data_IF_634393968488
#
_entry.id   IF_634393968488
#
_cell.length_a   1.000
_cell.length_b   1.000
_cell.length_c   1.000
_cell.angle_alpha   90.00
_cell.angle_beta   90.00
_cell.angle_gamma   90.00
#
_symmetry.space_group_name_H-M   'P 1'
#
loop_
_entity.id
_entity.type
_entity.pdbx_description
1 polymer ?
#
# COMPACT_ATOMS: atom_id res chain seq x y z
N UNK A 1 -16.16 5.92 6.91
CA UNK A 1 -16.33 5.76 5.40
C UNK A 1 -15.05 5.39 4.95
N UNK A 2 -15.14 3.94 4.27
CA UNK A 2 -13.78 3.40 3.71
C UNK A 2 -13.20 4.18 2.60
N UNK A 3 -11.62 3.84 2.16
CA UNK A 3 -10.89 4.62 1.36
C UNK A 3 -11.55 4.88 -0.03
N UNK A 4 -12.17 3.30 -0.63
CA UNK A 4 -12.97 3.68 -1.82
C UNK A 4 -13.42 4.60 -2.06
N UNK A 5 -14.45 4.79 -1.27
CA UNK A 5 -15.63 5.71 -0.65
C UNK A 5 -15.12 7.35 -0.66
N UNK A 6 -13.74 7.40 0.02
CA UNK A 6 -13.20 8.61 -0.08
C UNK A 6 -12.99 8.99 -1.35
N UNK A 7 -11.91 8.16 -2.08
CA UNK A 7 -11.45 8.40 -3.54
C UNK A 7 -12.71 8.37 -4.33
N UNK A 8 -13.94 7.78 -4.55
CA UNK A 8 -14.74 7.94 -5.53
C UNK A 8 -15.32 8.97 -5.39
N UNK A 9 -15.78 9.89 -3.66
CA UNK A 9 -16.04 11.03 -4.04
C UNK A 9 -15.48 12.00 -4.28
N UNK A 10 -14.30 12.00 -4.32
CA UNK A 10 -13.54 12.97 -4.43
C UNK A 10 -13.56 13.20 -6.42
N UNK A 11 -11.99 12.74 -6.99
CA UNK A 11 -11.44 12.38 -8.46
C UNK A 11 -10.86 11.28 -8.65
N UNK A 12 -12.11 10.41 -9.61
CA UNK A 12 -11.56 9.08 -9.97
C UNK A 12 -12.20 8.89 -11.07
N UNK A 13 -11.30 8.62 -12.30
CA UNK A 13 -11.33 8.49 -13.96
C UNK A 13 -11.66 6.91 -14.24
N UNK A 14 -12.80 6.37 -14.74
CA UNK A 14 -12.89 4.78 -14.86
C UNK A 14 -12.76 4.98 -16.44
N UNK A 15 -11.57 3.68 -16.66
CA UNK A 15 -11.30 2.98 -17.67
C UNK A 15 -12.25 2.05 -18.93
N UNK A 16 -12.58 2.54 -19.36
CA UNK A 16 -13.61 1.66 -20.13
C UNK A 16 -13.04 0.72 -21.41
N UNK A 17 -12.38 1.61 -21.96
CA UNK A 17 -11.68 0.81 -23.01
C UNK A 17 -10.03 0.82 -22.89
N UNK A 18 -9.24 -0.24 -22.82
CA UNK A 18 -7.92 -0.14 -23.29
C UNK A 18 -7.43 -0.68 -24.59
N UNK A 19 -6.65 0.08 -25.22
CA UNK A 19 -6.31 0.11 -27.24
C UNK A 19 -4.94 -0.40 -26.84
N UNK A 20 -4.22 -1.33 -27.53
CA UNK A 20 -2.71 -1.40 -27.95
C UNK A 20 -2.51 -2.00 -28.82
N UNK A 21 -2.01 -1.04 -29.66
CA UNK A 21 -1.13 -0.47 -30.93
C UNK A 21 0.15 -0.62 -30.91
N UNK A 22 0.60 -1.04 -32.27
CA UNK A 22 2.27 -0.72 -32.85
C UNK A 22 2.24 0.22 -33.54
N UNK A 23 3.59 0.71 -33.93
CA UNK A 23 3.72 1.74 -34.65
C UNK A 23 4.53 1.16 -36.36
N UNK A 24 4.20 0.64 -36.59
CA UNK A 24 4.55 -0.31 -37.68
C UNK A 24 3.45 -0.51 -38.67
N UNK A 25 2.23 -0.54 -38.43
CA UNK A 25 1.07 -1.34 -39.12
C UNK A 25 0.11 -0.04 -38.40
N UNK A 26 -1.19 -0.53 -38.97
CA UNK A 26 -2.61 -0.15 -38.14
C UNK A 26 -3.60 -1.40 -37.56
N UNK A 27 -2.80 -2.25 -37.12
CA UNK A 27 -2.73 -3.38 -36.01
C UNK A 27 -3.32 -2.38 -34.89
N UNK A 28 -3.92 -3.11 -34.28
CA UNK A 28 -4.48 -3.20 -32.90
C UNK A 28 -5.20 -4.12 -32.19
N UNK A 29 -5.16 -4.16 -30.92
CA UNK A 29 -6.01 -5.04 -30.03
C UNK A 29 -7.19 -4.17 -29.00
N UNK A 30 -8.41 -4.65 -29.10
CA UNK A 30 -9.22 -3.79 -27.91
C UNK A 30 -9.48 -4.41 -26.65
N UNK A 31 -9.19 -4.01 -25.77
CA UNK A 31 -10.17 -4.78 -24.61
C UNK A 31 -11.00 -3.76 -24.07
N UNK A 32 -12.15 -4.06 -23.75
CA UNK A 32 -13.71 -3.38 -23.67
C UNK A 32 -14.57 -4.63 -22.38
N UNK A 33 -15.37 -4.53 -21.98
CA UNK A 33 -16.41 -5.47 -20.75
C UNK A 33 -17.34 -6.03 -22.32
N UNK A 34 -17.51 -7.12 -22.10
CA UNK A 34 -18.91 -7.54 -23.27
C UNK A 34 -19.98 -7.40 -22.72
N UNK A 35 -20.24 -7.15 -21.57
CA UNK A 35 -21.80 -7.43 -20.99
C UNK A 35 -22.09 -5.65 -21.69
N UNK A 36 -23.62 -5.49 -22.28
CA UNK A 36 -24.61 -4.48 -21.93
C UNK A 36 -24.46 -3.42 -20.84
N UNK A 37 -23.97 -3.69 -19.39
CA UNK A 37 -23.77 -3.58 -18.51
C UNK A 37 -22.08 -2.55 -18.55
N UNK A 38 -22.40 -1.89 -19.65
CA UNK A 38 -21.32 -0.97 -19.70
C UNK A 38 -20.96 -0.18 -19.30
N UNK A 39 -21.47 -0.39 -17.67
CA UNK A 39 -20.95 1.04 -16.47
C UNK A 39 -19.80 0.32 -15.48
N UNK A 40 -19.99 -0.54 -15.90
CA UNK A 40 -18.44 -1.74 -15.07
C UNK A 40 -17.30 -1.52 -16.01
N UNK A 41 -16.32 -0.46 -15.59
CA UNK A 41 -14.85 0.30 -15.86
C UNK A 41 -14.19 -1.24 -15.64
N UNK A 42 -12.62 -1.04 -16.29
CA UNK A 42 -12.08 -2.17 -16.86
C UNK A 42 -11.27 -1.82 -15.33
N UNK A 43 -11.05 -0.57 -15.58
CA UNK A 43 -9.65 0.22 -14.13
C UNK A 43 -10.38 1.55 -13.76
N UNK A 44 -9.41 2.15 -12.51
CA UNK A 44 -9.58 3.55 -12.43
C UNK A 44 -8.25 4.09 -12.48
N UNK A 45 -7.97 5.13 -13.62
CA UNK A 45 -7.03 6.55 -12.78
C UNK A 45 -7.79 7.25 -11.59
N UNK A 46 -6.31 7.21 -10.81
CA UNK A 46 -6.71 7.87 -9.59
C UNK A 46 -5.22 8.48 -9.19
N UNK A 47 -5.19 10.14 -9.19
CA UNK A 47 -3.85 10.39 -8.54
C UNK A 47 -3.53 9.62 -7.09
N UNK A 48 -2.34 9.30 -7.15
CA UNK A 48 -1.70 9.16 -6.27
C UNK A 48 -1.71 9.37 -4.34
N UNK A 49 -1.75 10.97 -4.70
CA UNK A 49 -1.61 12.06 -3.70
C UNK A 49 -2.93 11.67 -3.17
N UNK A 50 -4.03 11.43 -3.91
CA UNK A 50 -5.23 11.17 -3.65
C UNK A 50 -5.51 9.79 -2.65
N UNK A 51 -5.34 8.91 -3.46
CA UNK A 51 -5.07 7.65 -2.78
C UNK A 51 -4.13 7.35 -1.66
N UNK A 52 -3.11 8.05 -1.30
CA UNK A 52 -2.48 8.54 -0.30
C UNK A 52 -2.95 9.00 0.50
N UNK A 53 -3.49 9.85 0.74
CA UNK A 53 -4.51 10.53 1.41
C UNK A 53 -5.50 10.31 2.18
N UNK A 54 -6.18 9.17 1.54
CA UNK A 54 -7.59 8.49 1.71
C UNK A 54 -6.70 7.01 2.78
N UNK A 55 -5.70 6.79 2.50
CA UNK A 55 -4.91 5.83 3.04
C UNK A 55 -4.30 6.13 4.47
N UNK A 56 -4.33 7.59 4.63
CA UNK A 56 -3.82 8.42 5.63
C UNK A 56 -4.90 8.71 6.47
N UNK A 57 -6.00 9.00 6.20
CA UNK A 57 -7.34 9.31 7.00
C UNK A 57 -7.40 7.98 7.37
N UNK A 58 -7.88 7.21 7.14
CA UNK A 58 -7.81 5.86 7.46
C UNK A 58 -7.04 5.17 8.82
N UNK A 59 -5.75 5.26 8.74
CA UNK A 59 -4.81 4.68 9.27
C UNK A 59 -4.80 5.59 10.63
N UNK A 60 -5.06 7.16 10.37
CA UNK A 60 -5.19 8.22 11.32
C UNK A 60 -6.28 8.17 12.34
N UNK A 61 -7.45 7.02 11.65
CA UNK A 61 -8.82 7.07 12.63
C UNK A 61 -8.47 5.79 13.07
N UNK A 62 -7.88 4.79 12.83
CA UNK A 62 -7.78 3.72 13.59
C UNK A 62 -7.11 3.26 14.82
N UNK A 63 -8.06 2.90 15.93
CA UNK A 63 -7.41 2.96 17.64
C UNK A 63 -6.69 1.76 17.33
N UNK A 64 -6.58 0.61 16.88
CA UNK A 64 -5.65 -0.46 16.84
C UNK A 64 -4.55 -0.36 16.09
N UNK A 65 -3.95 0.93 15.17
CA UNK A 65 -2.85 1.46 14.35
C UNK A 65 -2.17 2.49 14.91
N UNK A 66 -1.21 1.65 15.37
CA UNK A 66 0.14 2.81 15.67
C UNK A 66 1.20 3.44 14.64
N UNK A 67 0.59 4.85 13.69
CA UNK A 67 1.21 4.99 12.72
C UNK A 67 3.31 5.49 13.47
N UNK A 68 4.15 5.70 12.78
CA UNK A 68 5.81 5.92 12.95
C UNK A 68 6.31 6.47 11.74
N UNK A 69 6.54 7.24 11.22
CA UNK A 69 7.02 7.85 10.34
C UNK A 69 8.19 8.85 10.85
N UNK A 70 9.32 8.71 9.75
CA UNK A 70 10.50 9.62 10.11
C UNK A 70 11.44 8.59 10.90
N UNK A 71 11.42 7.17 11.42
CA UNK A 71 11.99 6.40 12.07
C UNK A 71 12.64 5.60 10.84
N UNK A 72 13.98 5.23 11.51
CA UNK A 72 14.82 4.11 10.81
C UNK A 72 15.51 3.06 11.40
N UNK A 73 15.16 1.55 11.12
CA UNK A 73 15.87 0.02 11.91
C UNK A 73 17.06 0.16 11.55
N UNK A 74 16.74 -0.04 12.90
CA UNK A 74 18.74 -0.35 13.01
C UNK A 74 19.11 -1.36 13.39
N UNK A 75 18.52 -2.41 14.07
CA UNK A 75 18.28 -3.76 13.57
C UNK A 75 16.61 -4.66 13.88
N UNK A 76 16.69 -5.92 13.29
CA UNK A 76 15.66 -6.93 13.61
C UNK A 76 16.39 -8.18 14.75
N UNK A 77 15.77 -8.64 15.78
CA UNK A 77 15.72 -9.20 16.23
C UNK A 77 14.60 -10.37 15.52
N UNK A 78 14.65 -11.58 14.93
CA UNK A 78 13.68 -12.13 14.17
C UNK A 78 13.49 -13.63 15.69
N UNK A 79 12.15 -14.18 15.70
CA UNK A 79 11.99 -14.94 16.17
C UNK A 79 12.48 -16.39 16.22
N UNK A 80 13.24 -16.91 17.39
CA UNK A 80 13.96 -18.38 17.31
C UNK A 80 12.56 -19.54 17.21
N UNK A 81 11.37 -19.35 17.74
CA UNK A 81 10.27 -20.24 18.01
C UNK A 81 9.38 -19.26 17.98
N UNK A 82 7.54 -20.04 17.03
CA UNK A 82 6.86 -19.39 16.97
C UNK A 82 5.91 -18.71 18.41
N UNK A 83 6.64 -19.23 19.73
CA UNK A 83 5.92 -18.80 20.49
C UNK A 83 6.87 -17.25 20.84
N UNK A 84 7.87 -17.08 20.19
CA UNK A 84 8.52 -15.96 20.69
C UNK A 84 8.34 -14.87 19.57
N UNK A 85 8.46 -13.42 20.29
CA UNK A 85 8.03 -12.19 19.37
C UNK A 85 9.97 -11.65 18.61
N UNK A 86 9.36 -11.37 17.81
CA UNK A 86 10.10 -10.05 16.65
C UNK A 86 10.62 -9.23 17.34
N UNK A 87 11.60 -8.90 17.46
CA UNK A 87 11.72 -7.41 18.38
C UNK A 87 12.09 -6.76 17.77
N UNK A 88 11.67 -5.12 17.18
CA UNK A 88 12.63 -4.32 15.84
C UNK A 88 13.30 -3.04 17.12
N UNK A 89 14.15 -2.86 16.63
CA UNK A 89 15.04 -1.64 17.73
C UNK A 89 15.37 -0.74 16.37
N UNK A 90 14.79 0.93 16.90
CA UNK A 90 15.17 1.76 16.11
C UNK A 90 15.82 2.63 15.74
N UNK A 91 16.17 3.62 15.33
CA UNK A 91 17.26 4.38 15.47
C UNK A 91 17.60 5.08 16.57
N UNK A 92 16.05 6.02 16.86
CA UNK A 92 16.00 6.51 18.12
C UNK A 92 15.96 5.49 19.98
N UNK A 93 16.72 4.86 19.25
CA UNK A 93 16.21 3.60 20.70
C UNK A 93 15.75 3.19 20.97
N UNK A 94 14.12 3.62 20.43
CA UNK A 94 12.66 3.05 20.96
C UNK A 94 13.09 1.22 20.31
N UNK A 95 12.34 0.32 20.96
CA UNK A 95 12.03 -0.54 21.03
C UNK A 95 10.49 -0.96 20.57
N UNK A 96 10.35 -2.53 19.45
CA UNK A 96 8.96 -2.65 19.38
C UNK A 96 8.81 -4.18 19.59
N UNK A 97 8.22 -4.88 19.73
CA UNK A 97 7.39 -6.34 19.89
C UNK A 97 6.37 -6.98 18.94
N UNK A 98 6.68 -7.68 18.18
CA UNK A 98 5.51 -7.82 17.78
C UNK A 98 5.21 -9.95 17.56
N UNK A 99 4.34 -9.93 17.17
CA UNK A 99 4.38 -11.72 16.79
C UNK A 99 4.50 -12.09 15.09
N UNK A 100 4.48 -10.92 14.47
CA UNK A 100 4.33 -11.26 13.27
C UNK A 100 5.20 -9.79 12.61
N UNK A 101 6.01 -9.87 11.78
CA UNK A 101 6.81 -8.53 11.14
C UNK A 101 6.32 -8.63 9.57
N UNK A 102 5.88 -7.57 9.09
CA UNK A 102 5.40 -7.36 7.59
C UNK A 102 6.18 -6.85 7.26
N UNK A 103 7.47 -6.58 6.14
CA UNK A 103 7.95 -5.45 5.37
C UNK A 103 7.26 -5.69 4.39
N UNK A 104 7.22 -3.94 3.56
CA UNK A 104 6.58 -3.62 2.72
C UNK A 104 7.39 -2.93 1.78
N UNK A 105 8.15 -2.81 1.06
CA UNK A 105 9.24 -2.22 0.80
C UNK A 105 9.11 -2.34 -1.27
N UNK A 106 8.84 -1.27 -2.22
CA UNK A 106 9.25 -0.92 -3.47
C UNK A 106 10.20 -1.03 -4.25
N UNK A 107 11.63 -0.84 -3.34
CA UNK A 107 12.86 -0.87 -3.66
C UNK A 107 14.16 -1.75 -2.81
N UNK A 108 15.01 -2.57 -3.27
CA UNK A 108 15.61 -3.64 -2.96
C UNK A 108 16.96 -2.88 -2.31
N UNK A 109 17.16 -1.40 -2.91
CA UNK A 109 18.93 -1.82 -2.48
C UNK A 109 19.05 -0.32 -1.46
N UNK A 110 18.31 -0.25 -0.46
CA UNK A 110 17.79 0.50 0.60
C UNK A 110 17.49 0.36 2.25
N UNK A 111 17.16 -0.93 1.85
CA UNK A 111 17.20 -1.90 3.69
C UNK A 111 18.18 -1.88 4.20
N UNK A 112 19.24 -1.66 3.65
CA UNK A 112 20.43 -1.50 5.25
C UNK A 112 20.72 -0.04 5.64
N UNK A 113 20.02 0.62 5.24
CA UNK A 113 20.46 2.24 5.68
C UNK A 113 18.83 2.86 6.21
N UNK A 114 17.91 2.61 5.58
CA UNK A 114 16.77 3.80 5.86
C UNK A 114 15.38 3.19 5.43
N UNK A 115 14.80 2.35 6.81
CA UNK A 115 13.45 1.85 6.42
C UNK A 115 12.33 3.11 7.00
N UNK A 116 11.69 3.80 5.64
CA UNK A 116 10.56 4.55 5.69
C UNK A 116 8.94 3.79 6.17
N UNK A 117 9.04 3.36 7.25
CA UNK A 117 7.69 3.01 8.51
C UNK A 117 7.50 1.53 8.21
N UNK A 118 7.34 1.12 9.21
CA UNK A 118 6.62 0.31 9.74
C UNK A 118 5.42 -0.11 10.34
N UNK A 119 4.65 -1.04 9.98
CA UNK A 119 3.57 -0.98 10.40
C UNK A 119 3.07 -2.01 11.29
N UNK A 120 2.93 -1.87 13.10
CA UNK A 120 2.95 -2.48 14.02
C UNK A 120 1.28 -3.28 14.28
N UNK A 121 0.87 -3.97 13.95
CA UNK A 121 -0.41 -4.61 14.56
C UNK A 121 -0.42 -5.17 16.01
N UNK A 122 -0.92 -4.15 17.18
CA UNK A 122 -1.10 -4.55 18.01
C UNK A 122 -2.66 -5.77 18.09
N UNK A 123 -2.92 -7.15 19.00
CA UNK A 123 -3.34 -7.26 19.10
C UNK A 123 -4.19 -7.00 20.20
N UNK A 124 -5.36 -7.02 19.99
CA UNK A 124 -6.35 -6.82 21.51
C UNK A 124 -6.60 -7.73 22.77
#
# INVERSE_FOLDING_TARGET
MDCWSDMKNNRVQPVLRMIVWEDCSNAHVTFENPTSDSEKPLAYIIENDLMLSSFFKRISSSSNVTFKSETTVKSVKLADSLSDLVTVHFGDSSTVTAKLLVTVEFDQLWAFEHCSGIMIKNPL
#
